data_IF_006581241356
#
_entry.id   IF_006581241356
#
_cell.length_a   1.000
_cell.length_b   1.000
_cell.length_c   1.000
_cell.angle_alpha   90.00
_cell.angle_beta   90.00
_cell.angle_gamma   90.00
#
_symmetry.space_group_name_H-M   'P 1'
#
loop_
_entity.id
_entity.type
_entity.pdbx_description
1 polymer ?
#
# COMPACT_ATOMS: atom_id res chain seq x y z
N UNK A 1 8.00 2.08 16.14
CA UNK A 1 7.69 0.76 15.92
C UNK A 1 6.45 0.13 15.77
N UNK A 2 5.98 -0.19 14.57
CA UNK A 2 4.48 -0.89 14.37
C UNK A 2 5.02 -2.75 14.33
N UNK A 3 4.37 -3.50 15.11
CA UNK A 3 4.14 -5.14 14.59
C UNK A 3 3.77 -5.00 13.27
N UNK A 4 2.79 -4.57 13.11
CA UNK A 4 2.55 -5.11 11.69
C UNK A 4 1.04 -4.04 11.27
N UNK A 5 0.36 -3.81 10.36
CA UNK A 5 -0.55 -3.03 9.80
C UNK A 5 -1.29 -3.91 9.03
N UNK A 6 -2.80 -3.17 9.24
CA UNK A 6 -3.67 -4.19 8.40
C UNK A 6 -4.70 -2.92 7.57
N UNK A 7 -5.52 -3.42 6.67
CA UNK A 7 -6.58 -2.40 6.20
C UNK A 7 -7.62 -3.25 5.67
N UNK A 8 -9.15 -3.08 6.35
CA UNK A 8 -10.40 -3.68 5.69
C UNK A 8 -10.63 -3.80 4.23
N UNK A 9 -11.35 -4.47 3.36
CA UNK A 9 -11.37 -4.88 2.24
C UNK A 9 -12.52 -5.26 2.04
N UNK A 10 -13.72 -4.72 1.30
CA UNK A 10 -14.91 -5.36 0.94
C UNK A 10 -15.02 -6.59 -0.23
N UNK A 11 -13.74 -6.79 -0.95
CA UNK A 11 -13.49 -7.86 -2.07
C UNK A 11 -11.91 -8.20 -1.64
N UNK A 12 -12.08 -9.64 -0.87
CA UNK A 12 -10.47 -10.01 -1.32
C UNK A 12 -9.11 -10.35 -2.31
N UNK A 13 -10.60 -10.48 -3.26
CA UNK A 13 -9.58 -10.83 -4.58
C UNK A 13 -9.20 -9.81 -5.35
N UNK A 14 -10.15 -8.88 -5.52
CA UNK A 14 -9.77 -7.39 -5.80
C UNK A 14 -8.76 -7.07 -5.10
N UNK A 15 -8.68 -6.96 -3.89
CA UNK A 15 -7.40 -6.60 -3.12
C UNK A 15 -6.45 -7.56 -3.19
N UNK A 16 -6.52 -8.60 -3.39
CA UNK A 16 -5.01 -9.32 -3.55
C UNK A 16 -4.84 -9.16 -5.11
N UNK A 17 -5.16 -8.57 -5.83
CA UNK A 17 -4.65 -8.95 -7.41
C UNK A 17 -4.27 -6.72 -7.07
N UNK A 18 -4.86 -6.07 -6.45
CA UNK A 18 -4.06 -5.13 -6.22
C UNK A 18 -2.84 -4.96 -5.60
N UNK A 19 -2.53 -5.72 -4.59
CA UNK A 19 -1.71 -5.89 -3.58
C UNK A 19 -0.60 -6.76 -3.31
N UNK A 20 -0.78 -7.77 -4.37
CA UNK A 20 0.06 -8.61 -5.26
C UNK A 20 0.89 -7.61 -5.81
N UNK A 21 0.28 -6.36 -7.14
CA UNK A 21 0.83 -5.92 -7.70
C UNK A 21 1.92 -5.15 -7.18
N UNK A 22 1.23 -4.29 -5.92
CA UNK A 22 1.91 -3.40 -5.37
C UNK A 22 3.70 -4.09 -4.46
N UNK A 23 3.05 -5.06 -4.13
CA UNK A 23 4.34 -5.95 -3.23
C UNK A 23 5.50 -6.44 -4.43
N UNK A 24 5.30 -7.20 -5.45
CA UNK A 24 5.71 -7.55 -6.41
C UNK A 24 6.53 -6.49 -7.25
N UNK A 25 6.17 -5.53 -7.72
CA UNK A 25 6.43 -4.84 -8.13
C UNK A 25 7.95 -4.06 -7.43
N UNK A 26 8.22 -3.98 -6.36
CA UNK A 26 9.06 -3.68 -5.43
C UNK A 26 10.18 -4.88 -4.65
N UNK A 27 10.09 -6.22 -5.63
CA UNK A 27 10.59 -7.12 -5.32
C UNK A 27 9.96 -7.71 -4.05
N UNK A 28 9.07 -7.40 -3.40
CA UNK A 28 8.62 -8.61 -2.41
C UNK A 28 7.82 -9.59 -3.27
N UNK A 29 7.13 -10.36 -2.60
CA UNK A 29 6.41 -11.69 -2.93
C UNK A 29 5.04 -11.20 -2.97
N UNK A 30 4.18 -12.61 -3.45
CA UNK A 30 2.20 -12.57 -3.87
C UNK A 30 1.96 -12.62 -2.07
N UNK A 31 0.71 -12.15 -1.53
CA UNK A 31 0.19 -12.71 -0.29
C UNK A 31 0.07 -14.10 -0.26
N UNK A 32 0.57 -14.52 1.43
CA UNK A 32 0.31 -16.09 1.82
C UNK A 32 -1.17 -15.76 2.06
N UNK A 33 -2.33 -16.79 1.74
CA UNK A 33 -3.23 -16.30 2.41
C UNK A 33 -3.73 -17.32 3.52
N UNK A 34 -3.85 -16.99 4.68
CA UNK A 34 -4.13 -17.68 5.70
C UNK A 34 -5.32 -18.29 6.34
N UNK A 35 -5.34 -19.39 7.19
CA UNK A 35 -6.54 -20.34 7.62
C UNK A 35 -8.10 -19.34 7.57
N UNK A 36 -7.68 -17.99 8.02
CA UNK A 36 -9.00 -17.03 8.20
C UNK A 36 -9.02 -16.19 7.07
N UNK A 37 -8.79 -16.26 5.67
CA UNK A 37 -8.82 -15.59 4.66
C UNK A 37 -8.16 -14.48 3.81
N UNK A 38 -6.74 -14.52 5.25
CA UNK A 38 -6.68 -13.21 5.26
C UNK A 38 -5.61 -12.76 4.29
N UNK A 39 -5.16 -12.00 3.53
CA UNK A 39 -3.67 -11.96 2.83
C UNK A 39 -2.77 -11.20 3.75
N UNK A 40 -1.79 -12.05 4.17
CA UNK A 40 -0.26 -11.33 4.58
C UNK A 40 0.53 -11.18 3.64
N UNK A 41 1.09 -10.11 3.45
CA UNK A 41 2.90 -9.60 3.08
C UNK A 41 3.75 -9.79 4.18
N UNK A 42 4.67 -9.60 3.62
CA UNK A 42 5.75 -10.14 4.58
C UNK A 42 7.06 -9.47 3.35
N UNK A 43 7.87 -8.24 3.46
CA UNK A 43 8.48 -7.56 3.12
C UNK A 43 9.58 -6.57 4.41
N UNK A 44 10.63 -7.01 3.43
CA UNK A 44 11.83 -5.89 4.76
C UNK A 44 11.47 -5.74 5.87
N UNK A 45 11.38 -6.64 6.88
CA UNK A 45 10.85 -7.33 7.96
C UNK A 45 9.40 -6.37 8.37
N UNK A 46 8.82 -6.17 7.59
CA UNK A 46 7.02 -5.32 7.59
C UNK A 46 6.25 -6.49 7.40
N UNK A 47 5.30 -6.42 8.25
CA UNK A 47 3.74 -7.24 7.59
C UNK A 47 3.09 -6.10 7.66
N UNK A 48 2.26 -6.47 6.66
CA UNK A 48 1.14 -5.69 6.38
C UNK A 48 -0.36 -6.79 5.98
N UNK A 49 -1.12 -6.54 6.21
CA UNK A 49 -2.37 -7.43 5.89
C UNK A 49 -3.38 -6.61 5.63
N UNK A 50 -4.33 -7.77 4.92
CA UNK A 50 -5.93 -6.99 4.07
C UNK A 50 -6.80 -8.20 4.49
N UNK A 51 -7.59 -7.59 5.11
CA UNK A 51 -8.89 -8.93 5.49
C UNK A 51 -10.05 -8.22 5.29
N UNK A 52 -11.21 -8.94 4.97
CA UNK A 52 -12.70 -8.77 5.60
C UNK A 52 -12.82 -8.42 6.89
N UNK A 53 -13.35 -7.18 6.96
CA UNK A 53 -13.42 -6.43 8.70
C UNK A 53 -14.10 -7.77 9.85
N UNK A 54 -13.51 -7.89 10.99
CA UNK A 54 -13.86 -9.17 11.84
C UNK A 54 -15.05 -8.99 12.48
N UNK A 55 -15.84 -7.46 12.50
CA UNK A 55 -17.40 -7.44 13.10
C UNK A 55 -18.30 -7.58 11.99
N UNK A 56 -18.18 -7.81 10.70
CA UNK A 56 -18.82 -7.95 9.80
C UNK A 56 -19.64 -7.07 9.25
N UNK A 57 -18.92 -5.61 9.36
CA UNK A 57 -19.25 -4.73 8.54
C UNK A 57 -18.89 -3.93 7.23
N UNK A 58 -19.47 -3.48 6.47
CA UNK A 58 -18.40 -2.99 5.25
C UNK A 58 -17.54 -2.93 5.61
N UNK A 59 -16.04 -3.14 5.36
CA UNK A 59 -14.77 -2.06 4.94
C UNK A 59 -15.03 -0.34 4.77
N UNK A 60 -14.23 0.07 5.41
CA UNK A 60 -14.03 1.81 5.46
C UNK A 60 -12.68 1.94 5.44
N UNK A 61 -12.48 3.26 4.94
CA UNK A 61 -11.17 4.36 5.20
C UNK A 61 -11.14 4.85 5.94
N UNK A 62 -10.11 4.98 6.90
CA UNK A 62 -10.00 6.11 7.62
C UNK A 62 -9.69 7.30 7.09
N UNK A 63 -10.78 8.42 7.43
CA UNK A 63 -10.81 9.68 7.02
C UNK A 63 -9.34 10.13 7.69
N UNK A 64 -8.23 11.07 7.09
CA UNK A 64 -7.13 11.20 7.92
C UNK A 64 -5.89 9.94 8.04
N UNK A 65 -6.12 8.50 7.77
CA UNK A 65 -5.58 7.66 7.88
C UNK A 65 -4.72 7.72 6.65
N UNK A 66 -3.48 7.20 6.69
CA UNK A 66 -2.82 6.94 5.37
C UNK A 66 -1.45 5.95 6.22
N UNK A 67 -1.27 4.90 5.30
CA UNK A 67 -0.16 3.65 5.20
C UNK A 67 1.01 4.27 4.38
N UNK A 68 2.21 4.36 5.00
CA UNK A 68 3.29 4.91 4.41
C UNK A 68 4.30 3.39 4.01
N UNK A 69 4.63 3.17 3.10
CA UNK A 69 5.51 2.07 2.46
C UNK A 69 7.23 2.40 2.10
N UNK A 70 8.05 2.49 2.85
CA UNK A 70 9.30 2.81 2.50
C UNK A 70 10.30 2.18 1.41
N UNK A 71 10.05 3.25 0.53
CA UNK A 71 10.81 3.01 -0.63
C UNK A 71 12.19 3.12 -0.52
N UNK A 72 13.35 1.94 -0.90
CA UNK A 72 14.95 2.38 -1.76
C UNK A 72 15.02 3.40 -2.62
N UNK A 73 14.44 3.82 -3.58
CA UNK A 73 14.49 4.76 -4.31
C UNK A 73 13.44 5.30 -4.78
N UNK A 74 13.56 6.80 -5.37
CA UNK A 74 12.55 7.59 -6.17
C UNK A 74 12.00 6.46 -7.24
N UNK A 75 13.03 6.06 -8.44
CA UNK A 75 12.45 4.71 -8.90
C UNK A 75 11.31 3.74 -8.69
N UNK A 76 12.10 3.22 -7.68
CA UNK A 76 11.09 1.94 -6.50
C UNK A 76 9.25 2.88 -6.22
N UNK A 77 9.30 3.98 -5.58
CA UNK A 77 8.14 4.95 -5.73
C UNK A 77 7.47 4.67 -7.16
N UNK A 78 7.84 5.02 -8.47
CA UNK A 78 7.43 5.48 -9.09
C UNK A 78 6.90 3.95 -10.04
N UNK A 79 7.86 2.96 -9.81
CA UNK A 79 7.25 1.64 -10.66
C UNK A 79 6.11 1.19 -9.55
N UNK A 80 6.10 1.08 -7.92
CA UNK A 80 4.96 1.17 -6.93
C UNK A 80 3.94 1.45 -7.39
N UNK A 81 3.73 3.19 -7.70
CA UNK A 81 2.44 3.82 -8.41
C UNK A 81 1.99 3.34 -9.40
N UNK A 82 3.16 2.72 -9.84
CA UNK A 82 2.41 2.73 -11.33
C UNK A 82 2.06 1.09 -11.89
N UNK A 83 2.23 -0.08 -10.89
CA UNK A 83 1.87 -1.37 -10.81
C UNK A 83 0.48 -0.84 -10.09
N UNK A 84 0.55 -0.42 -8.62
CA UNK A 84 -1.19 -0.16 -8.02
C UNK A 84 -1.94 0.58 -8.85
N UNK A 85 -1.46 1.59 -10.06
CA UNK A 85 -2.67 2.36 -11.06
C UNK A 85 -3.11 1.31 -11.96
N UNK A 86 -2.27 0.74 -12.69
CA UNK A 86 -2.47 -0.31 -13.22
C UNK A 86 -3.55 -1.69 -12.79
N UNK A 87 -3.06 -1.62 -11.16
CA UNK A 87 -3.95 -3.15 -10.76
C UNK A 87 -5.31 -2.93 -9.72
N UNK A 88 -5.53 -1.64 -10.66
CA UNK A 88 -6.96 -0.91 -9.66
C UNK A 88 -7.08 -0.11 -8.74
N UNK A 89 -5.73 0.64 -8.30
CA UNK A 89 -5.64 1.67 -7.57
C UNK A 89 -6.22 3.24 -8.29
N UNK A 90 -6.33 4.01 -7.81
CA UNK A 90 -6.60 5.42 -8.06
C UNK A 90 -5.40 6.44 -7.18
N UNK A 91 -4.63 6.98 -8.71
CA UNK A 91 -3.68 7.85 -8.19
C UNK A 91 -4.52 8.85 -7.94
N UNK A 92 -3.91 9.96 -6.30
CA UNK A 92 -4.12 10.74 -5.88
C UNK A 92 -3.55 12.16 -5.84
N UNK A 93 -3.61 12.85 -5.03
CA UNK A 93 -2.72 14.29 -5.11
C UNK A 93 -2.17 14.57 -6.47
N UNK A 94 -1.26 15.23 -6.21
CA UNK A 94 0.11 15.63 -7.20
C UNK A 94 0.92 14.36 -7.41
N UNK A 95 1.30 14.19 -8.80
CA UNK A 95 2.57 13.34 -9.53
C UNK A 95 3.33 12.93 -8.10
N UNK A 96 3.86 11.46 -8.27
CA UNK A 96 4.77 11.31 -7.72
C UNK A 96 5.95 12.17 -8.22
N UNK A 97 6.81 12.33 -7.32
CA UNK A 97 7.91 13.83 -7.14
C UNK A 97 8.51 13.88 -5.70
N UNK A 98 9.34 14.46 -5.61
CA UNK A 98 10.15 15.26 -4.59
C UNK A 98 8.98 16.39 -4.48
N UNK A 99 9.20 16.64 -2.48
CA UNK A 99 8.66 17.44 -1.58
C UNK A 99 9.34 17.98 -0.85
N UNK A 100 9.65 19.15 -0.52
CA UNK A 100 10.34 20.16 0.42
C UNK A 100 11.16 20.04 -0.44
N UNK A 101 12.21 20.93 0.31
CA UNK A 101 13.74 21.21 0.23
C UNK A 101 15.23 20.72 0.98
N UNK A 102 15.80 20.43 0.67
CA UNK A 102 17.18 20.28 1.30
C UNK A 102 17.18 18.66 1.56
N UNK A 103 17.89 18.40 2.78
CA UNK A 103 18.18 16.80 3.09
C UNK A 103 16.89 16.19 3.86
N UNK A 104 15.83 17.12 3.94
CA UNK A 104 14.64 16.60 4.29
C UNK A 104 13.46 16.10 3.60
N UNK A 105 13.95 16.55 2.38
CA UNK A 105 13.25 16.45 0.96
C UNK A 105 12.88 14.59 1.02
N UNK A 106 11.20 14.63 0.56
CA UNK A 106 10.69 13.30 0.66
C UNK A 106 10.53 13.41 -0.75
N UNK A 107 10.38 11.81 -1.55
CA UNK A 107 9.89 11.39 -2.73
C UNK A 107 8.88 10.91 -2.79
N UNK A 108 7.43 11.13 -2.49
CA UNK A 108 6.70 10.34 -2.58
C UNK A 108 5.25 10.35 -3.95
N UNK A 109 4.79 9.39 -3.58
CA UNK A 109 3.68 8.93 -4.61
C UNK A 109 2.77 8.05 -4.00
N UNK A 110 1.32 8.69 -4.06
CA UNK A 110 -0.07 8.54 -3.22
C UNK A 110 -1.18 7.54 -4.33
N UNK A 111 -2.00 6.25 -3.24
CA UNK A 111 -2.63 5.73 -3.85
C UNK A 111 -3.77 5.74 -3.25
N UNK A 112 -5.24 5.39 -3.54
CA UNK A 112 -6.32 4.75 -2.83
C UNK A 112 -5.87 3.00 -3.35
N UNK A 113 -6.54 2.51 -2.45
CA UNK A 113 -6.48 0.98 -2.92
C UNK A 113 -8.19 0.72 -2.95
N UNK A 114 -8.65 0.01 -3.85
CA UNK A 114 -10.16 -0.33 -4.50
C UNK A 114 -10.99 -0.31 -3.15
N UNK A 115 -10.81 0.24 -1.82
CA UNK A 115 -11.80 -0.10 -1.10
C UNK A 115 -11.43 1.42 -0.26
N UNK A 116 -10.50 2.41 -0.98
CA UNK A 116 -10.41 3.71 -0.56
C UNK A 116 -9.21 4.03 0.57
N UNK A 117 -8.27 2.74 1.09
CA UNK A 117 -7.45 2.79 1.91
C UNK A 117 -6.51 4.08 1.08
N UNK A 118 -6.18 4.85 1.93
CA UNK A 118 -4.99 6.00 1.33
C UNK A 118 -3.33 5.76 1.58
N UNK A 119 -2.70 5.05 0.36
CA UNK A 119 -1.30 4.74 0.70
C UNK A 119 -0.37 5.58 0.09
N UNK A 120 0.53 5.35 0.74
CA UNK A 120 2.14 6.15 0.33
C UNK A 120 3.32 5.42 0.06
N UNK A 121 3.70 5.43 -1.21
CA UNK A 121 5.38 5.11 -1.18
C UNK A 121 6.38 6.53 -0.64
N UNK A 122 6.98 6.01 -0.03
CA UNK A 122 7.78 7.32 0.27
C UNK A 122 9.46 6.96 0.14
N UNK A 123 10.22 7.75 -0.38
CA UNK A 123 11.51 7.50 -0.09
C UNK A 123 11.91 9.16 0.42
N UNK A 124 13.20 8.91 1.30
CA UNK A 124 13.89 9.89 1.85
C UNK A 124 15.45 9.79 1.50
N UNK A 125 15.17 12.12 0.85
CA UNK A 125 16.39 12.00 -0.18
C UNK A 125 17.25 12.35 1.15
#
# INVERSE_FOLDING_TARGET
MYSHMMVGTNDIEKSKTFYDALFTSVGGKPAITDPKGRLVYLHNGSVFLVTPPIDGKPATHANGGTIGFAMSSPEEADTWHKAGAAAGGTPIEDAPGWRGEGAGRLYLAYLRDPDGNKLCALHRG
#
